data_IF_755738488133
#
_entry.id   IF_755738488133
#
_cell.length_a   1.000
_cell.length_b   1.000
_cell.length_c   1.000
_cell.angle_alpha   90.00
_cell.angle_beta   90.00
_cell.angle_gamma   90.00
#
_symmetry.space_group_name_H-M   'P 1'
#
loop_
_entity.id
_entity.type
_entity.pdbx_description
1 polymer ?
#
# COMPACT_ATOMS: atom_id res chain seq x y z
N UNK A 1 -41.07 -8.27 -7.40
CA UNK A 1 -39.43 -8.17 -7.51
C UNK A 1 -38.44 -8.00 -6.00
N UNK A 2 -37.88 -9.46 -5.86
CA UNK A 2 -37.16 -9.34 -4.52
C UNK A 2 -35.81 -8.55 -4.75
N UNK A 3 -35.33 -7.47 -4.26
CA UNK A 3 -34.15 -6.74 -4.36
C UNK A 3 -33.52 -6.92 -2.86
N UNK A 4 -34.50 -7.63 -2.24
CA UNK A 4 -33.59 -8.12 -0.88
C UNK A 4 -32.51 -9.40 -1.04
N UNK A 5 -31.40 -9.46 -0.02
CA UNK A 5 -30.43 -10.29 -0.02
C UNK A 5 -30.84 -11.83 -0.08
N UNK A 6 -31.36 -12.27 -0.93
CA UNK A 6 -31.42 -13.84 -1.79
C UNK A 6 -30.73 -14.39 -2.17
N UNK A 7 -29.72 -15.12 -1.81
CA UNK A 7 -28.69 -15.91 -2.84
C UNK A 7 -29.24 -16.77 -3.73
N UNK A 8 -30.61 -16.86 -3.92
CA UNK A 8 -31.10 -17.28 -5.09
C UNK A 8 -31.96 -16.25 -6.40
N UNK A 9 -32.18 -15.33 -5.63
CA UNK A 9 -32.65 -14.07 -6.40
C UNK A 9 -31.90 -13.39 -6.89
N UNK A 10 -32.51 -12.20 -7.76
CA UNK A 10 -31.81 -10.95 -7.89
C UNK A 10 -30.55 -10.51 -8.65
N UNK A 11 -29.68 -12.02 -9.40
CA UNK A 11 -28.76 -11.76 -10.28
C UNK A 11 -28.70 -11.45 -11.26
N UNK A 12 -27.57 -10.68 -11.36
CA UNK A 12 -26.97 -9.32 -12.17
C UNK A 12 -25.76 -9.54 -13.05
N UNK A 13 -25.25 -9.40 -14.70
CA UNK A 13 -24.32 -9.79 -15.51
C UNK A 13 -23.00 -9.68 -14.30
N UNK A 14 -22.03 -10.56 -14.75
CA UNK A 14 -21.05 -10.30 -13.57
C UNK A 14 -19.81 -9.14 -14.98
N UNK A 15 -19.37 -8.30 -14.74
CA UNK A 15 -18.23 -7.57 -15.35
C UNK A 15 -16.75 -8.15 -15.66
N UNK A 16 -16.68 -9.33 -15.05
CA UNK A 16 -15.45 -9.51 -14.93
C UNK A 16 -15.59 -11.31 -15.10
N UNK A 17 -16.79 -11.91 -15.90
CA UNK A 17 -17.01 -13.36 -16.24
C UNK A 17 -18.50 -13.78 -17.07
N UNK A 18 -18.38 -14.87 -16.80
CA UNK A 18 -19.77 -15.30 -17.51
C UNK A 18 -20.84 -15.76 -16.21
N UNK A 19 -20.56 -15.89 -15.24
CA UNK A 19 -20.86 -16.62 -14.12
C UNK A 19 -21.98 -14.90 -13.85
N UNK A 20 -23.09 -15.26 -13.09
CA UNK A 20 -24.13 -14.04 -12.75
C UNK A 20 -23.48 -13.97 -10.85
N UNK A 21 -23.74 -12.52 -10.77
CA UNK A 21 -24.10 -12.14 -9.44
C UNK A 21 -24.65 -11.32 -8.48
N UNK A 22 -24.84 -10.86 -7.06
CA UNK A 22 -25.77 -10.41 -6.97
C UNK A 22 -25.79 -8.96 -6.64
N UNK A 23 -26.89 -8.49 -6.27
CA UNK A 23 -27.11 -6.70 -5.66
C UNK A 23 -25.82 -6.37 -5.08
N UNK A 24 -25.69 -7.47 -3.97
CA UNK A 24 -24.51 -7.46 -2.61
C UNK A 24 -23.58 -7.43 -3.48
N UNK A 25 -23.07 -8.10 -4.07
CA UNK A 25 -21.71 -8.21 -4.90
C UNK A 25 -21.29 -7.11 -5.34
N UNK A 26 -22.46 -6.20 -6.23
CA UNK A 26 -22.05 -5.26 -6.95
C UNK A 26 -21.36 -3.85 -5.92
N UNK A 27 -22.47 -4.21 -4.81
CA UNK A 27 -22.23 -2.98 -3.57
C UNK A 27 -20.91 -3.08 -3.21
N UNK A 28 -20.19 -4.79 -3.56
CA UNK A 28 -18.97 -4.72 -2.45
C UNK A 28 -17.74 -4.77 -3.48
N UNK A 29 -18.04 -4.61 -4.43
CA UNK A 29 -17.38 -3.24 -5.41
C UNK A 29 -16.67 -2.27 -5.18
N UNK A 30 -17.64 -1.16 -4.92
CA UNK A 30 -17.84 0.14 -4.36
C UNK A 30 -16.91 0.00 -3.25
N UNK A 31 -17.04 -0.79 -2.17
CA UNK A 31 -15.78 -1.00 -0.86
C UNK A 31 -14.80 -1.64 -1.26
N UNK A 32 -14.27 -2.36 -2.42
CA UNK A 32 -13.11 -3.15 -3.07
C UNK A 32 -11.93 -1.99 -2.50
N UNK A 33 -11.20 -2.81 -1.94
CA UNK A 33 -9.69 -2.14 -1.34
C UNK A 33 -8.62 -3.07 -1.85
N UNK A 34 -8.13 -2.76 -3.25
CA UNK A 34 -6.95 -3.81 -3.74
C UNK A 34 -5.78 -3.33 -2.64
N UNK A 35 -4.67 -4.14 -2.47
CA UNK A 35 -3.20 -3.91 -1.86
C UNK A 35 -2.24 -3.55 -2.61
N UNK A 36 -1.93 -2.55 -2.93
CA UNK A 36 -0.67 -2.48 -4.55
C UNK A 36 0.36 -2.09 -4.07
N UNK A 37 0.50 -1.96 -2.77
CA UNK A 37 1.87 -1.89 -2.35
C UNK A 37 3.37 -2.57 -2.15
N UNK A 38 4.17 -2.30 -2.60
CA UNK A 38 5.06 -3.45 -2.38
C UNK A 38 6.25 -2.66 -1.61
N UNK A 39 6.47 -3.83 -0.41
CA UNK A 39 7.18 -2.86 0.80
C UNK A 39 8.32 -3.98 0.82
N UNK A 40 9.39 -4.01 1.50
CA UNK A 40 10.11 -4.98 2.18
C UNK A 40 10.48 -4.47 3.19
N UNK A 41 10.87 -5.14 4.31
CA UNK A 41 11.62 -4.33 5.54
C UNK A 41 12.66 -5.72 6.63
N UNK A 42 13.92 -5.29 6.31
CA UNK A 42 14.76 -6.02 6.35
C UNK A 42 15.10 -5.98 7.96
N UNK A 43 15.70 -6.87 9.05
CA UNK A 43 16.87 -6.19 10.11
C UNK A 43 18.00 -6.82 9.49
N UNK A 44 19.06 -6.44 9.04
CA UNK A 44 20.55 -6.59 8.83
C UNK A 44 21.44 -6.05 9.92
N UNK A 45 22.99 -6.82 10.17
CA UNK A 45 24.24 -6.42 10.64
C UNK A 45 24.33 -4.92 10.81
N UNK A 46 23.84 -4.39 9.41
CA UNK A 46 24.24 -2.89 9.49
C UNK A 46 22.78 -2.06 9.71
N UNK A 47 21.86 -3.04 10.69
CA UNK A 47 20.86 -2.23 11.16
C UNK A 47 19.51 -1.80 10.10
N UNK A 48 18.35 -1.67 10.68
CA UNK A 48 17.06 -1.43 9.19
C UNK A 48 17.27 -1.21 8.28
N UNK A 49 16.39 -1.99 7.38
CA UNK A 49 15.76 -0.92 5.88
C UNK A 49 14.66 -1.28 5.52
N UNK A 50 13.77 -0.72 4.65
CA UNK A 50 13.26 -0.37 4.38
C UNK A 50 12.87 -0.08 2.53
N UNK A 51 12.43 -0.71 1.76
CA UNK A 51 12.46 -0.92 0.53
C UNK A 51 10.75 -0.75 0.11
N UNK A 52 10.99 0.43 -0.74
CA UNK A 52 9.29 0.93 -1.48
C UNK A 52 9.47 0.75 -3.10
N UNK A 53 9.07 -0.48 -3.63
CA UNK A 53 8.92 -0.40 -4.91
C UNK A 53 7.75 -0.14 -5.78
N UNK A 54 7.73 0.16 -7.56
CA UNK A 54 6.80 -0.18 -8.06
C UNK A 54 6.80 -1.67 -8.70
N UNK A 55 7.91 -2.57 -8.77
CA UNK A 55 8.21 -3.74 -8.78
C UNK A 55 7.33 -4.56 -8.36
N UNK A 56 6.21 -5.40 -8.77
CA UNK A 56 5.75 -6.29 -8.17
C UNK A 56 7.18 -7.70 -7.83
N UNK A 57 7.04 -8.77 -7.00
CA UNK A 57 8.24 -9.83 -6.82
C UNK A 57 8.03 -11.05 -8.31
N UNK A 58 7.62 -10.62 -8.94
CA UNK A 58 6.91 -11.65 -10.30
C UNK A 58 7.97 -11.15 -11.67
N UNK A 59 7.77 -12.59 -12.34
CA UNK A 59 8.39 -12.65 -13.97
C UNK A 59 7.97 -11.16 -14.78
N UNK A 60 6.87 -10.81 -14.88
CA UNK A 60 5.97 -9.91 -15.55
C UNK A 60 6.84 -8.42 -15.07
N UNK A 61 7.33 -8.09 -13.72
CA UNK A 61 7.84 -6.48 -13.46
C UNK A 61 9.28 -6.67 -14.19
N UNK A 62 9.62 -8.05 -13.88
CA UNK A 62 11.29 -7.72 -14.30
C UNK A 62 11.71 -7.15 -15.18
N UNK A 63 10.54 -7.48 -16.85
CA UNK A 63 11.48 -6.69 -18.31
C UNK A 63 10.73 -5.38 -18.26
N UNK A 64 10.30 -4.54 -17.07
CA UNK A 64 9.41 -3.11 -17.05
C UNK A 64 10.56 -2.50 -16.39
N UNK A 65 10.34 -0.94 -16.79
CA UNK A 65 11.37 0.21 -16.17
C UNK A 65 10.15 0.40 -14.70
N UNK A 66 11.13 -0.12 -13.80
CA UNK A 66 10.28 0.04 -12.27
C UNK A 66 11.64 1.39 -11.54
N UNK A 67 11.18 1.74 -10.29
CA UNK A 67 11.68 2.82 -9.58
C UNK A 67 11.54 2.12 -8.06
N UNK A 68 12.82 2.18 -7.24
CA UNK A 68 12.62 1.88 -6.15
C UNK A 68 13.47 2.88 -5.05
N UNK A 69 12.98 3.27 -3.57
CA UNK A 69 13.87 3.82 -2.63
C UNK A 69 14.31 2.54 -1.51
N UNK A 70 15.71 2.71 -1.39
CA UNK A 70 15.92 2.44 -0.17
C UNK A 70 16.48 3.25 1.32
N UNK A 71 15.63 3.16 2.05
CA UNK A 71 15.78 3.93 3.11
C UNK A 71 16.23 2.54 4.49
N UNK A 72 17.89 3.66 4.94
CA UNK A 72 17.75 2.91 5.98
C UNK A 72 17.48 3.57 7.07
N UNK A 73 17.27 3.05 8.85
CA UNK A 73 16.97 3.03 10.18
C UNK A 73 15.02 3.40 10.13
N UNK A 74 15.13 4.22 10.46
CA UNK A 74 13.80 4.65 11.49
C UNK A 74 11.94 4.51 10.46
N UNK A 75 12.73 4.59 9.05
CA UNK A 75 11.34 4.33 8.07
C UNK A 75 10.95 2.69 8.34
N UNK A 76 11.74 1.61 8.60
CA UNK A 76 11.54 0.51 9.01
C UNK A 76 10.19 0.51 9.99
N UNK A 77 10.58 1.38 10.75
CA UNK A 77 9.27 1.42 11.95
C UNK A 77 7.43 1.78 11.02
N UNK A 78 7.87 3.18 10.11
CA UNK A 78 6.70 3.55 9.52
C UNK A 78 5.89 2.89 8.67
N UNK A 79 6.86 1.88 7.62
CA UNK A 79 6.34 0.91 6.61
C UNK A 79 6.00 0.14 7.82
N UNK A 80 6.59 -0.90 8.89
CA UNK A 80 5.79 -2.05 9.51
C UNK A 80 4.37 -1.16 10.15
N UNK A 81 4.11 -0.24 10.47
CA UNK A 81 3.09 0.43 11.07
C UNK A 81 2.36 0.60 10.18
N UNK A 82 2.14 0.50 8.67
CA UNK A 82 1.40 0.82 7.50
C UNK A 82 1.23 -1.05 7.38
N UNK A 83 1.90 -1.81 7.61
CA UNK A 83 1.20 -3.23 6.92
C UNK A 83 0.88 -4.01 8.01
N UNK A 84 1.33 -3.75 9.60
CA UNK A 84 0.05 -4.03 10.44
C UNK A 84 -1.02 -3.48 10.74
N UNK A 85 -1.82 -2.42 9.98
CA UNK A 85 -2.47 -1.84 9.78
C UNK A 85 -3.45 -2.59 8.92
N UNK A 86 -2.85 -3.23 7.37
CA UNK A 86 -3.42 -4.34 6.44
C UNK A 86 -3.67 -6.30 7.06
N UNK A 87 -2.60 -6.21 8.10
CA UNK A 87 -2.53 -7.33 8.83
C UNK A 87 -4.03 -7.53 9.84
N UNK A 88 -4.42 -5.98 10.60
CA UNK A 88 -5.97 -6.05 11.23
C UNK A 88 -6.70 -6.07 10.23
N UNK A 89 -6.69 -5.30 9.16
CA UNK A 89 -7.77 -5.07 8.21
C UNK A 89 -7.99 -6.96 7.70
N UNK A 90 -7.29 -7.59 7.45
CA UNK A 90 -7.22 -8.71 7.20
C UNK A 90 -7.96 -9.92 7.94
N UNK A 91 -8.03 -9.43 9.04
CA UNK A 91 -8.10 -10.37 10.31
C UNK A 91 -7.42 -11.12 10.83
N UNK A 92 -6.03 -10.66 11.08
CA UNK A 92 -4.73 -11.25 11.20
C UNK A 92 -3.97 -10.05 12.34
N UNK A 93 -2.85 -10.77 13.30
CA UNK A 93 -2.44 -9.74 14.06
C UNK A 93 -1.13 -9.93 13.28
N UNK A 94 -0.63 -8.56 13.70
CA UNK A 94 0.89 -8.20 13.00
C UNK A 94 2.26 -8.73 14.54
N UNK A 95 3.44 -9.03 14.72
CA UNK A 95 4.21 -8.88 15.76
C UNK A 95 3.88 -7.47 16.23
N UNK A 96 4.62 -7.34 17.77
CA UNK A 96 4.61 -6.57 18.01
C UNK A 96 6.22 -6.61 18.20
N UNK A 97 6.70 -5.39 17.46
CA UNK A 97 8.27 -5.30 16.68
C UNK A 97 8.95 -4.26 17.87
N UNK A 98 9.54 -4.17 18.68
CA UNK A 98 10.70 -3.81 19.77
C UNK A 98 11.39 -3.21 18.23
N UNK A 99 11.22 -2.31 17.87
CA UNK A 99 12.89 -0.65 17.30
C UNK A 99 13.22 -0.39 18.42
N UNK A 100 14.20 -0.50 18.44
CA UNK A 100 15.26 0.41 19.15
C UNK A 100 15.49 1.66 18.76
N UNK A 101 16.05 2.78 19.42
CA UNK A 101 16.34 3.85 19.32
C UNK A 101 17.07 4.02 17.46
N UNK A 102 16.45 4.82 16.50
CA UNK A 102 17.07 5.52 15.72
C UNK A 102 18.09 6.67 15.69
N UNK A 103 19.26 6.42 15.35
CA UNK A 103 20.13 8.05 15.54
C UNK A 103 19.82 8.51 13.94
N UNK A 104 18.85 9.68 14.38
CA UNK A 104 18.48 10.63 13.35
C UNK A 104 19.91 11.93 12.74
N UNK A 105 20.61 11.17 11.51
CA UNK A 105 21.38 12.10 10.99
C UNK A 105 20.77 13.07 10.23
N UNK A 106 21.12 14.27 11.04
CA UNK A 106 20.34 16.22 10.48
C UNK A 106 21.13 16.13 8.99
N UNK A 107 21.85 15.76 8.98
CA UNK A 107 22.73 15.99 7.44
C UNK A 107 22.15 15.40 6.45
N UNK A 108 21.20 14.52 6.52
CA UNK A 108 20.97 13.71 5.23
C UNK A 108 19.39 14.09 5.03
N UNK A 109 19.22 13.73 3.55
CA UNK A 109 17.37 13.86 3.43
C UNK A 109 16.77 13.10 4.35
N UNK A 110 15.41 13.75 4.39
CA UNK A 110 14.49 13.42 5.12
C UNK A 110 13.55 12.40 4.28
N UNK A 111 13.26 11.48 4.52
CA UNK A 111 12.14 11.16 4.38
C UNK A 111 10.93 10.92 5.06
N UNK A 112 9.72 10.94 4.70
CA UNK A 112 8.55 10.42 5.02
C UNK A 112 7.11 9.39 4.29
N UNK A 113 6.72 8.51 5.02
CA UNK A 113 5.90 7.53 4.61
C UNK A 113 4.34 8.09 4.46
N UNK A 114 4.32 7.76 3.58
CA UNK A 114 2.37 8.34 2.83
C UNK A 114 1.61 6.70 2.18
N UNK A 115 0.64 7.17 2.30
CA UNK A 115 -0.35 6.23 2.21
C UNK A 115 -1.52 7.06 1.30
N UNK A 116 -2.16 6.37 0.73
CA UNK A 116 -3.39 6.54 0.31
C UNK A 116 -3.56 8.17 -0.27
N UNK A 117 -4.51 8.69 0.33
CA UNK A 117 -4.81 10.27 -0.14
C UNK A 117 -3.98 10.84 0.12
N UNK A 118 -2.85 10.57 1.26
CA UNK A 118 -1.50 11.28 1.72
C UNK A 118 -0.50 11.72 0.68
N UNK A 119 -0.73 10.53 -0.13
CA UNK A 119 0.36 10.62 -1.32
C UNK A 119 -0.20 11.97 -2.41
N UNK A 120 -1.91 11.71 -2.67
CA UNK A 120 -2.32 12.37 -3.51
C UNK A 120 -2.45 14.18 -3.21
N UNK A 121 -2.54 13.98 -2.28
CA UNK A 121 -1.86 15.37 -1.26
C UNK A 121 -0.84 15.89 -1.48
N UNK A 122 0.43 15.48 -1.81
CA UNK A 122 1.56 15.89 -1.35
C UNK A 122 2.10 15.62 -2.54
N UNK A 123 1.59 15.01 -3.82
CA UNK A 123 1.94 15.13 -4.79
C UNK A 123 1.36 16.47 -5.69
N UNK A 124 0.26 16.94 -5.13
CA UNK A 124 -0.53 17.91 -5.43
C UNK A 124 -0.01 19.05 -5.17
N UNK A 125 0.63 18.98 -4.02
CA UNK A 125 1.56 20.14 -3.17
C UNK A 125 2.24 20.49 -3.98
N UNK A 126 3.32 19.41 -4.04
CA UNK A 126 4.67 19.64 -4.81
C UNK A 126 4.45 20.41 -6.29
N UNK A 127 3.26 20.00 -7.33
CA UNK A 127 3.77 20.73 -8.38
C UNK A 127 2.92 22.01 -8.09
N UNK A 128 2.27 21.85 -7.44
CA UNK A 128 1.64 23.42 -7.43
C UNK A 128 2.75 24.21 -6.47
N UNK A 129 3.36 24.00 -6.01
CA UNK A 129 4.70 24.77 -5.37
C UNK A 129 5.91 24.64 -6.06
N UNK A 130 6.00 23.77 -7.23
CA UNK A 130 7.43 23.46 -7.97
C UNK A 130 7.68 25.10 -8.55
N UNK A 131 8.73 25.47 -8.15
CA UNK A 131 9.50 26.67 -9.52
C UNK A 131 10.43 26.40 -10.01
N UNK A 132 11.27 26.61 -11.32
CA UNK A 132 11.80 26.98 -12.34
C UNK A 132 12.96 26.99 -11.57
N UNK A 133 13.97 26.19 -12.07
CA UNK A 133 15.23 25.70 -11.99
C UNK A 133 15.89 26.87 -11.97
N UNK A 134 16.47 27.73 -10.81
CA UNK A 134 17.14 29.09 -11.02
C UNK A 134 18.84 28.86 -11.54
#
# INVERSE_FOLDING_TARGET
>A
QNIGNNPEKGWLPNPFGDEKITLRSYLNLFNFKANHRKTVVVDTDTGWKSLVTSANPHDGSSRHSNVALVVNGATAADVLQTEAAVAQMSGSSSPSLILGDFEKDVSKPQVQVLTEGAIYEAVLKLINTAKPKE
#
